data_IF_212842953382
#
_entry.id   IF_212842953382
#
_cell.length_a   1.000
_cell.length_b   1.000
_cell.length_c   1.000
_cell.angle_alpha   90.00
_cell.angle_beta   90.00
_cell.angle_gamma   90.00
#
_symmetry.space_group_name_H-M   'P 1'
#
loop_
_entity.id
_entity.type
_entity.pdbx_description
1 polymer ?
#
# COMPACT_ATOMS: atom_id res chain seq x y z
N UNK A 1 -10.73 -15.52 14.79
CA UNK A 1 -10.40 -14.00 14.39
C UNK A 1 -11.25 -13.51 13.69
N UNK A 2 -11.58 -13.85 12.45
CA UNK A 2 -12.24 -12.48 11.79
C UNK A 2 -13.46 -11.74 12.62
N UNK A 3 -13.92 -12.31 13.41
CA UNK A 3 -15.47 -12.15 13.88
C UNK A 3 -14.76 -10.86 15.20
N UNK A 4 -13.81 -11.08 15.62
CA UNK A 4 -13.07 -9.63 16.43
C UNK A 4 -12.79 -9.03 15.70
N UNK A 5 -12.16 -8.86 14.38
CA UNK A 5 -11.50 -7.74 13.83
C UNK A 5 -12.80 -6.87 13.35
N UNK A 6 -13.47 -7.86 12.44
CA UNK A 6 -14.69 -7.13 12.18
C UNK A 6 -15.58 -6.30 13.35
N UNK A 7 -15.96 -7.29 14.41
CA UNK A 7 -16.75 -6.27 15.92
C UNK A 7 -15.92 -5.12 15.93
N UNK A 8 -14.51 -4.82 16.14
CA UNK A 8 -13.78 -3.92 16.45
C UNK A 8 -13.99 -2.72 14.95
N UNK A 9 -13.68 -3.51 13.95
CA UNK A 9 -13.98 -2.59 12.77
C UNK A 9 -15.52 -1.47 12.89
N UNK A 10 -16.38 -2.33 13.18
CA UNK A 10 -18.17 -1.67 13.08
C UNK A 10 -18.15 -0.71 14.29
N UNK A 11 -17.41 -1.15 15.55
CA UNK A 11 -17.29 -0.23 16.41
C UNK A 11 -16.70 1.11 15.94
N UNK A 12 -15.56 1.19 15.44
CA UNK A 12 -14.99 2.54 14.96
C UNK A 12 -15.32 3.03 13.96
N UNK A 13 -16.25 2.38 13.21
CA UNK A 13 -17.13 3.04 11.78
C UNK A 13 -18.51 3.82 12.30
N UNK A 14 -18.57 2.97 13.93
CA UNK A 14 -19.52 3.56 14.36
C UNK A 14 -19.34 4.87 15.21
N UNK A 15 -18.35 5.00 15.59
CA UNK A 15 -18.00 6.24 16.33
C UNK A 15 -17.63 7.65 15.71
N UNK A 16 -16.97 7.25 14.55
CA UNK A 16 -16.51 8.57 13.29
C UNK A 16 -18.08 8.85 12.92
N UNK A 17 -17.99 10.54 12.71
CA UNK A 17 -18.90 10.90 12.07
C UNK A 17 -18.95 10.52 10.04
N UNK A 18 -17.57 10.04 9.84
CA UNK A 18 -17.29 10.24 8.56
C UNK A 18 -16.88 9.36 8.28
N UNK A 19 -16.73 7.81 6.92
CA UNK A 19 -15.82 6.88 6.65
C UNK A 19 -14.63 7.68 6.51
N UNK A 20 -13.52 6.70 6.79
CA UNK A 20 -12.37 7.19 6.63
C UNK A 20 -11.62 5.79 6.37
N UNK A 21 -10.33 6.01 5.75
CA UNK A 21 -9.31 4.98 5.03
C UNK A 21 -9.30 3.84 5.86
N UNK A 22 -9.59 2.35 5.66
CA UNK A 22 -8.76 1.13 6.56
C UNK A 22 -7.91 0.37 5.53
N UNK A 23 -7.29 0.41 6.24
CA UNK A 23 -5.96 -0.48 6.13
C UNK A 23 -6.13 -1.83 6.59
N UNK A 24 -6.00 -3.12 5.88
CA UNK A 24 -6.44 -4.18 6.29
C UNK A 24 -5.06 -4.99 6.20
N UNK A 25 -4.08 -5.91 6.52
CA UNK A 25 -2.66 -6.66 6.43
C UNK A 25 -3.32 -7.69 5.93
N UNK A 26 -2.85 -8.39 5.08
CA UNK A 26 -3.34 -9.78 4.09
C UNK A 26 -2.76 -10.74 4.51
N UNK A 27 -0.84 -10.02 4.46
CA UNK A 27 -0.22 -11.21 5.00
C UNK A 27 0.61 -10.81 6.13
N UNK A 28 0.59 -10.10 6.81
CA UNK A 28 1.62 -9.55 7.80
C UNK A 28 2.36 -8.61 7.53
N UNK A 29 2.79 -8.75 6.40
CA UNK A 29 4.51 -7.72 6.40
C UNK A 29 3.95 -6.84 4.95
N UNK A 30 3.34 -6.93 3.31
CA UNK A 30 3.69 -6.55 2.11
C UNK A 30 2.61 -6.45 1.60
N UNK A 31 1.64 -7.21 1.61
CA UNK A 31 0.29 -7.51 0.66
C UNK A 31 -0.98 -6.46 1.72
N UNK A 32 -1.53 -5.47 0.97
CA UNK A 32 -2.40 -4.61 1.81
C UNK A 32 -3.73 -4.91 1.01
N UNK A 33 -5.11 -4.30 1.91
CA UNK A 33 -6.32 -4.53 0.78
C UNK A 33 -6.46 -2.86 1.85
N UNK A 34 -6.76 -1.69 1.16
CA UNK A 34 -6.55 -0.38 1.30
C UNK A 34 -8.14 0.05 0.72
N UNK A 35 -8.53 0.50 1.82
CA UNK A 35 -9.85 0.82 1.44
C UNK A 35 -10.59 2.38 1.34
N UNK A 36 -10.68 3.22 0.30
CA UNK A 36 -10.37 4.40 0.38
C UNK A 36 -12.28 4.87 0.43
N UNK A 37 -12.99 5.47 1.54
CA UNK A 37 -14.37 6.11 1.70
C UNK A 37 -13.96 6.99 0.12
N UNK A 38 -15.37 6.17 -0.58
CA UNK A 38 -16.00 6.94 -1.74
C UNK A 38 -16.72 8.42 -1.36
N UNK A 39 -16.32 9.44 -2.09
CA UNK A 39 -17.51 10.46 -2.12
C UNK A 39 -18.43 10.26 -2.23
N UNK A 40 -19.48 10.77 -1.49
CA UNK A 40 -20.79 11.00 -1.29
C UNK A 40 -21.86 10.52 -2.90
N UNK A 41 -21.03 11.48 -3.55
CA UNK A 41 -21.96 11.34 -5.16
C UNK A 41 -21.49 10.17 -5.65
N UNK A 42 -20.38 8.98 -5.21
CA UNK A 42 -20.09 7.66 -6.22
C UNK A 42 -19.97 7.21 -5.56
N UNK A 43 -20.87 6.91 -4.33
CA UNK A 43 -21.42 5.68 -3.46
C UNK A 43 -22.26 5.07 -4.33
N UNK A 44 -22.31 4.09 -5.02
CA UNK A 44 -23.36 3.16 -6.25
C UNK A 44 -23.09 2.28 -5.77
N UNK A 45 -23.66 1.45 -4.53
CA UNK A 45 -24.30 0.79 -3.61
C UNK A 45 -22.77 -0.28 -2.91
N UNK A 46 -21.85 0.93 -3.25
CA UNK A 46 -20.50 0.13 -2.32
C UNK A 46 -20.00 1.73 -1.54
N UNK A 47 -19.76 1.97 -0.45
CA UNK A 47 -19.06 3.03 0.31
C UNK A 47 -17.73 2.81 0.54
N UNK A 48 -16.84 2.09 -0.06
CA UNK A 48 -15.08 2.41 -0.76
C UNK A 48 -15.00 1.99 -1.60
N UNK A 49 -13.21 2.66 -2.07
CA UNK A 49 -12.87 1.97 -3.34
C UNK A 49 -12.05 1.35 -2.65
N UNK A 50 -11.89 -0.39 -3.02
CA UNK A 50 -10.97 -1.01 -2.75
C UNK A 50 -9.75 -1.55 -3.43
N UNK A 51 -8.20 -1.09 -3.03
CA UNK A 51 -7.21 -1.37 -3.66
C UNK A 51 -6.79 -2.87 -3.32
N UNK A 52 -6.13 -3.76 -3.81
CA UNK A 52 -5.34 -5.23 -3.07
C UNK A 52 -3.81 -4.05 -3.59
N UNK A 53 -2.83 -3.89 -2.77
CA UNK A 53 -1.27 -3.79 -2.78
C UNK A 53 -0.91 -4.86 -2.86
N UNK A 54 0.35 -5.20 -3.80
CA UNK A 54 1.68 -5.92 -3.60
C UNK A 54 1.21 -7.22 -3.21
N UNK A 55 0.06 -7.86 -4.18
CA UNK A 55 -0.46 -9.44 -3.49
C UNK A 55 0.92 -10.11 -3.61
N UNK A 56 1.25 -10.92 -2.31
CA UNK A 56 2.01 -11.86 -2.30
C UNK A 56 1.47 -13.17 -1.20
N UNK A 57 0.12 -13.62 -1.66
CA UNK A 57 -0.57 -14.61 -0.39
C UNK A 57 -0.17 -15.95 -0.15
N UNK A 58 1.04 -16.39 -0.92
CA UNK A 58 1.73 -17.80 -0.88
C UNK A 58 2.79 -17.83 0.01
N UNK A 59 2.61 -19.01 0.29
CA UNK A 59 3.65 -18.90 1.49
C UNK A 59 5.25 -18.73 1.41
N UNK A 60 5.47 -18.64 -0.17
CA UNK A 60 6.88 -18.94 -0.80
C UNK A 60 6.62 -18.38 -1.81
N UNK A 61 8.14 -17.81 -2.28
CA UNK A 61 8.21 -17.28 -3.60
C UNK A 61 9.63 -17.33 -4.27
N UNK A 62 9.67 -16.81 -5.38
CA UNK A 62 11.26 -17.57 -6.08
C UNK A 62 11.60 -16.33 -7.10
N UNK A 63 12.56 -15.62 -6.63
CA UNK A 63 12.97 -14.10 -7.27
C UNK A 63 13.59 -14.65 -8.80
N UNK A 64 14.16 -15.51 -8.80
CA UNK A 64 14.64 -15.95 -10.18
C UNK A 64 14.28 -17.52 -10.78
N UNK A 65 15.36 -18.73 -10.22
CA UNK A 65 15.59 -19.77 -9.50
C UNK A 65 15.30 -20.41 -8.44
N UNK A 66 14.62 -21.32 -7.55
CA UNK A 66 14.83 -21.89 -6.80
C UNK A 66 15.95 -22.24 -6.13
N UNK A 67 17.30 -22.38 -6.66
CA UNK A 67 18.59 -22.31 -6.31
C UNK A 67 19.20 -21.50 -6.09
N UNK A 68 18.66 -20.68 -6.49
CA UNK A 68 19.77 -18.93 -6.60
C UNK A 68 19.34 -17.79 -5.23
N UNK A 69 17.49 -18.06 -5.59
CA UNK A 69 17.32 -17.16 -4.13
C UNK A 69 16.00 -17.26 -4.36
N UNK A 70 15.09 -17.68 -3.13
CA UNK A 70 14.28 -18.33 -2.78
C UNK A 70 13.99 -17.26 -1.21
N UNK A 71 12.28 -16.99 -1.20
CA UNK A 71 11.77 -15.88 -0.10
C UNK A 71 10.73 -16.93 0.29
N UNK A 72 10.85 -17.40 1.73
CA UNK A 72 9.81 -17.57 1.96
C UNK A 72 9.15 -16.42 3.23
N UNK A 73 7.97 -16.63 3.51
CA UNK A 73 6.97 -15.95 4.77
C UNK A 73 6.94 -16.80 5.97
N UNK A 74 7.87 -16.45 7.40
CA UNK A 74 7.74 -16.85 8.82
C UNK A 74 6.07 -17.33 8.81
N UNK A 75 5.08 -17.05 8.25
CA UNK A 75 3.97 -17.16 8.75
C UNK A 75 2.67 -17.28 7.22
N UNK A 76 1.90 -17.91 7.20
CA UNK A 76 0.93 -18.26 5.81
C UNK A 76 0.27 -16.78 6.24
N UNK A 77 -0.18 -16.38 5.07
CA UNK A 77 -1.10 -14.96 4.97
C UNK A 77 -2.66 -15.16 5.59
N UNK A 78 -3.08 -14.57 6.65
CA UNK A 78 -4.72 -14.51 6.95
C UNK A 78 -5.65 -14.71 6.17
N UNK A 79 -5.17 -13.87 4.90
CA UNK A 79 -6.31 -13.83 3.83
C UNK A 79 -5.33 -14.46 2.96
N UNK A 80 -5.59 -15.49 1.80
CA UNK A 80 -5.20 -16.98 1.08
C UNK A 80 -5.00 -16.47 -0.54
N UNK A 81 -5.92 -15.95 -1.13
CA UNK A 81 -6.42 -15.98 -2.56
C UNK A 81 -7.50 -14.92 -2.56
N UNK A 82 -7.67 -14.30 -3.71
CA UNK A 82 -8.66 -13.15 -4.48
C UNK A 82 -9.91 -14.06 -3.67
N UNK A 83 -10.77 -14.74 -3.85
CA UNK A 83 -11.67 -15.22 -3.45
C UNK A 83 -11.75 -14.42 -1.65
N UNK A 84 -10.88 -14.88 -0.63
CA UNK A 84 -10.83 -14.56 0.69
C UNK A 84 -10.66 -13.01 1.02
N UNK A 85 -10.42 -12.11 -0.25
CA UNK A 85 -9.59 -10.67 -0.24
C UNK A 85 -11.73 -10.11 -0.51
N UNK A 86 -12.28 -11.06 -1.69
CA UNK A 86 -13.76 -10.19 -1.79
C UNK A 86 -14.71 -10.46 -0.41
N UNK A 87 -14.33 -11.91 0.02
CA UNK A 87 -15.11 -12.31 1.31
C UNK A 87 -14.64 -10.72 2.36
N UNK A 88 -13.52 -10.79 2.48
CA UNK A 88 -13.19 -9.71 3.19
C UNK A 88 -13.79 -8.21 3.10
N UNK A 89 -13.78 -8.06 1.75
CA UNK A 89 -14.87 -6.73 1.21
C UNK A 89 -15.93 -6.58 1.69
N UNK A 90 -16.88 -7.78 1.48
CA UNK A 90 -18.31 -7.91 1.82
C UNK A 90 -18.15 -7.44 2.94
N UNK A 91 -17.09 -8.02 3.65
CA UNK A 91 -17.77 -7.45 5.61
C UNK A 91 -17.06 -6.03 5.76
N UNK A 92 -16.40 -5.25 5.40
CA UNK A 92 -16.18 -4.30 5.02
C UNK A 92 -16.72 -3.38 4.65
N UNK A 93 -18.18 -3.44 3.61
CA UNK A 93 -18.80 -3.05 2.89
C UNK A 93 -20.14 -3.16 3.65
N UNK A 94 -20.69 -4.40 4.36
CA UNK A 94 -21.40 -4.79 5.64
C UNK A 94 -21.32 -3.68 6.50
N UNK A 95 -20.33 -3.97 7.45
CA UNK A 95 -20.12 -2.86 8.31
C UNK A 95 -20.16 -1.35 8.14
N UNK A 96 -19.86 -1.07 6.73
CA UNK A 96 -20.12 0.62 6.81
C UNK A 96 -21.42 0.96 6.50
N UNK A 97 -22.18 0.00 6.01
CA UNK A 97 -23.93 -0.14 5.39
C UNK A 97 -24.37 0.27 7.34
N UNK A 98 -24.11 -0.89 8.09
CA UNK A 98 -24.52 -0.83 9.14
C UNK A 98 -24.20 0.50 10.32
N UNK A 99 -23.53 1.56 9.83
CA UNK A 99 -22.83 2.88 11.19
C UNK A 99 -23.26 3.81 10.23
N UNK A 100 -23.12 4.04 8.62
CA UNK A 100 -23.83 5.33 8.58
C UNK A 100 -25.17 5.65 7.82
N UNK A 101 -25.61 4.41 7.51
CA UNK A 101 -27.09 4.65 6.95
C UNK A 101 -26.61 4.80 5.33
N UNK A 102 -25.74 4.59 4.41
CA UNK A 102 -24.89 5.39 3.66
C UNK A 102 -25.10 4.72 2.61
N UNK A 103 -25.82 3.47 2.33
CA UNK A 103 -26.09 3.17 1.46
C UNK A 103 -27.96 3.12 0.94
N UNK A 104 -27.57 4.16 0.62
CA UNK A 104 -29.29 4.08 -0.26
C UNK A 104 -29.29 2.84 -1.43
N UNK A 105 -30.61 2.15 -1.30
CA UNK A 105 -30.89 1.06 -2.06
C UNK A 105 -30.36 1.51 -3.28
N UNK A 106 -30.05 -0.01 -4.06
CA UNK A 106 -29.37 0.08 -5.45
C UNK A 106 -29.99 0.64 -6.28
N UNK A 107 -29.49 2.19 -6.73
CA UNK A 107 -30.18 2.64 -7.45
C UNK A 107 -30.29 1.92 -8.68
N UNK A 108 -31.93 1.82 -8.99
CA UNK A 108 -32.49 1.11 -10.54
C UNK A 108 -32.10 1.73 -11.92
N UNK A 109 -30.11 1.40 -12.08
CA UNK A 109 -29.69 1.50 -13.12
C UNK A 109 -29.88 0.81 -14.41
N UNK A 110 -31.01 0.39 -14.97
CA UNK A 110 -31.25 0.08 -15.51
C UNK A 110 -29.85 -0.32 -16.75
N UNK A 111 -29.76 -1.86 -16.66
CA UNK A 111 -28.60 -2.46 -18.07
C UNK A 111 -27.09 -2.33 -17.90
N UNK A 112 -26.76 -1.72 -16.41
CA UNK A 112 -25.68 -2.16 -15.98
C UNK A 112 -25.15 -3.41 -15.46
N UNK A 113 -24.88 -4.41 -16.09
CA UNK A 113 -24.91 -5.56 -15.12
C UNK A 113 -23.96 -5.39 -13.60
N UNK A 114 -24.11 -6.10 -12.60
CA UNK A 114 -22.99 -5.54 -11.57
C UNK A 114 -21.89 -6.21 -11.74
N UNK A 115 -20.94 -5.37 -11.69
CA UNK A 115 -19.50 -5.55 -11.37
C UNK A 115 -19.13 -7.13 -11.11
N UNK A 116 -18.37 -8.20 -11.45
CA UNK A 116 -18.75 -9.91 -10.49
C UNK A 116 -17.73 -9.67 -10.08
N UNK A 117 -16.90 -8.76 -9.24
CA UNK A 117 -15.51 -8.59 -8.94
C UNK A 117 -16.10 -7.33 -7.63
N UNK A 118 -15.65 -7.45 -6.39
CA UNK A 118 -15.81 -6.09 -5.37
C UNK A 118 -14.27 -5.68 -5.41
N UNK A 119 -13.50 -6.16 -5.84
CA UNK A 119 -12.29 -5.20 -5.78
C UNK A 119 -12.31 -4.56 -7.05
N UNK A 120 -11.66 -3.15 -6.75
CA UNK A 120 -11.80 -1.91 -7.89
C UNK A 120 -10.76 -1.87 -8.82
N UNK A 121 -9.55 -2.50 -7.62
CA UNK A 121 -7.97 -2.32 -8.66
C UNK A 121 -6.92 -3.19 -7.60
N UNK A 122 -6.13 -3.82 -8.52
CA UNK A 122 -4.83 -4.19 -7.90
C UNK A 122 -3.60 -3.39 -8.17
N UNK A 123 -2.95 -2.91 -7.55
CA UNK A 123 -1.70 -2.26 -7.41
C UNK A 123 -0.55 -2.66 -7.25
N UNK A 124 0.57 -2.91 -8.48
CA UNK A 124 1.43 -3.96 -8.44
C UNK A 124 3.12 -2.50 -8.48
N UNK A 125 3.35 -2.15 -7.17
CA UNK A 125 4.02 -1.22 -6.94
C UNK A 125 5.35 -1.67 -7.40
N UNK A 126 5.76 -3.15 -7.49
CA UNK A 126 7.16 -3.41 -7.49
C UNK A 126 7.23 -4.62 -8.19
N UNK A 127 8.72 -5.54 -8.88
CA UNK A 127 7.99 -6.14 -9.77
C UNK A 127 9.12 -7.72 -9.12
N UNK A 128 9.74 -7.32 -8.09
CA UNK A 128 10.19 -8.42 -7.25
C UNK A 128 8.90 -9.19 -6.49
N UNK A 129 9.69 -10.67 -6.71
CA UNK A 129 9.22 -11.81 -6.28
C UNK A 129 8.01 -11.65 -4.83
N UNK A 130 8.65 -11.12 -4.08
CA UNK A 130 7.95 -10.56 -2.90
C UNK A 130 7.30 -9.60 -2.99
N UNK A 131 6.80 -8.71 -3.74
CA UNK A 131 5.60 -8.12 -4.19
C UNK A 131 5.03 -8.67 -5.49
N UNK A 132 5.41 -9.44 -6.44
CA UNK A 132 4.68 -10.18 -7.62
C UNK A 132 4.69 -11.18 -7.55
N UNK A 133 3.60 -11.96 -7.28
CA UNK A 133 3.73 -13.80 -7.46
C UNK A 133 2.37 -13.91 -8.36
N UNK A 134 2.87 -14.90 -9.38
CA UNK A 134 1.93 -15.23 -10.04
C UNK A 134 0.58 -16.29 -9.82
N UNK A 135 1.07 -16.87 -9.17
CA UNK A 135 0.31 -18.00 -8.78
C UNK A 135 -0.62 -17.10 -7.66
N UNK A 136 -0.20 -16.13 -6.67
CA UNK A 136 -1.19 -15.16 -6.07
C UNK A 136 -1.98 -14.57 -6.72
N UNK A 137 -1.29 -13.62 -8.03
CA UNK A 137 -2.08 -12.60 -9.01
C UNK A 137 -3.58 -13.70 -9.91
N UNK A 138 -2.83 -14.80 -10.14
CA UNK A 138 -4.09 -16.14 -11.53
C UNK A 138 -5.25 -16.37 -10.35
N UNK A 139 -5.35 -15.93 -8.93
CA UNK A 139 -6.69 -16.31 -8.21
C UNK A 139 -7.70 -14.99 -8.21
N UNK A 140 -6.91 -14.13 -8.49
CA UNK A 140 -8.51 -12.79 -8.95
C UNK A 140 -8.79 -12.96 -10.05
N UNK A 141 -9.86 -12.43 -10.00
CA UNK A 141 -11.02 -12.20 -11.13
C UNK A 141 -10.16 -11.38 -12.34
N UNK A 142 -10.27 -12.43 -13.62
CA UNK A 142 -9.50 -11.41 -14.86
C UNK A 142 -9.97 -9.96 -15.28
N UNK A 143 -11.13 -9.44 -14.72
CA UNK A 143 -11.99 -8.26 -14.97
C UNK A 143 -11.43 -6.94 -14.13
N UNK A 144 -10.30 -7.51 -12.43
CA UNK A 144 -9.94 -6.79 -12.23
C UNK A 144 -8.59 -5.63 -12.50
N UNK A 145 -9.10 -4.43 -12.85
CA UNK A 145 -7.83 -3.97 -13.20
C UNK A 145 -7.39 -3.64 -12.58
N UNK A 146 -5.40 -3.74 -13.25
CA UNK A 146 -4.39 -4.09 -12.64
C UNK A 146 -3.15 -2.76 -13.28
N UNK A 147 -2.71 -1.91 -12.02
CA UNK A 147 -2.13 -0.76 -12.36
C UNK A 147 -0.43 -1.61 -11.73
N UNK A 148 0.78 -0.80 -12.86
CA UNK A 148 1.20 -1.53 -12.57
C UNK A 148 3.02 -0.42 -12.89
N UNK A 149 4.07 -0.87 -12.35
CA UNK A 149 5.07 -0.30 -12.90
C UNK A 149 5.38 -0.64 -14.05
N UNK A 150 6.31 -0.27 -15.11
CA UNK A 150 6.68 -0.37 -16.39
C UNK A 150 7.11 -1.92 -16.17
N UNK A 151 7.93 -2.44 -15.47
CA UNK A 151 8.40 -3.51 -15.19
C UNK A 151 7.53 -4.50 -14.50
N UNK A 152 6.84 -4.27 -13.60
CA UNK A 152 5.90 -5.58 -13.31
C UNK A 152 4.83 -5.76 -14.44
N UNK A 153 4.86 -4.34 -15.02
CA UNK A 153 3.20 -5.04 -16.03
C UNK A 153 3.82 -5.78 -17.70
N UNK A 154 5.26 -5.62 -17.68
CA UNK A 154 6.07 -6.20 -19.05
C UNK A 154 5.41 -7.83 -18.24
N UNK A 155 5.71 -8.03 -17.25
CA UNK A 155 6.00 -9.46 -16.39
C UNK A 155 4.12 -9.85 -16.41
N UNK A 156 3.02 -8.93 -16.35
CA UNK A 156 2.35 -9.27 -15.92
C UNK A 156 1.60 -9.79 -17.35
N UNK A 157 1.86 -8.78 -17.94
CA UNK A 157 0.88 -9.12 -19.87
C UNK A 157 0.77 -9.88 -20.01
N UNK A 158 2.59 -10.89 -19.97
CA UNK A 158 2.39 -11.96 -21.18
C UNK A 158 1.39 -13.16 -20.48
N UNK A 159 1.25 -12.93 -19.09
CA UNK A 159 0.49 -14.18 -18.24
C UNK A 159 -1.30 -14.31 -19.15
N UNK A 160 -1.20 -13.66 -19.47
CA UNK A 160 -2.74 -13.35 -20.20
C UNK A 160 -3.66 -13.88 -19.67
N UNK A 161 -3.91 -13.26 -18.76
CA UNK A 161 -4.94 -13.47 -17.28
C UNK A 161 -5.95 -12.19 -16.95
N UNK A 162 -5.46 -11.22 -16.70
CA UNK A 162 -6.13 -10.05 -16.73
C UNK A 162 -6.48 -9.12 -18.20
N UNK A 163 -7.87 -8.95 -18.42
CA UNK A 163 -8.39 -7.80 -19.03
C UNK A 163 -7.40 -6.69 -19.19
N UNK A 164 -7.35 -6.13 -18.51
CA UNK A 164 -6.66 -4.50 -18.03
C UNK A 164 -5.54 -4.80 -17.42
N UNK A 165 -4.14 -4.17 -17.71
CA UNK A 165 -2.74 -3.90 -17.31
C UNK A 165 -2.71 -2.88 -18.12
N UNK A 166 -2.60 -1.81 -17.39
CA UNK A 166 -2.36 -0.41 -17.18
C UNK A 166 -1.46 0.10 -16.03
N UNK A 167 -0.50 1.14 -17.16
CA UNK A 167 1.32 1.41 -16.50
C UNK A 167 0.73 2.33 -15.68
N UNK A 168 1.13 2.76 -14.21
CA UNK A 168 1.65 3.88 -13.17
C UNK A 168 2.57 4.99 -13.41
N UNK A 169 2.52 6.07 -13.48
CA UNK A 169 3.24 7.05 -13.94
C UNK A 169 4.47 7.33 -12.77
N UNK A 170 5.07 7.89 -13.66
CA UNK A 170 6.26 8.69 -12.38
C UNK A 170 6.03 9.82 -11.56
N UNK A 171 6.23 10.84 -10.61
CA UNK A 171 6.04 12.34 -10.30
C UNK A 171 7.22 12.53 -11.40
N UNK A 172 7.32 13.68 -12.25
CA UNK A 172 8.53 14.21 -12.50
C UNK A 172 8.91 15.60 -11.78
N UNK A 173 9.86 15.31 -11.15
CA UNK A 173 9.88 16.86 -10.11
C UNK A 173 10.12 18.32 -10.87
N UNK A 174 10.58 18.17 -12.27
CA UNK A 174 10.87 19.52 -12.64
C UNK A 174 9.09 19.81 -13.38
N UNK A 175 8.26 18.91 -13.56
CA UNK A 175 6.74 19.36 -13.68
C UNK A 175 5.81 18.86 -12.50
N UNK A 176 5.87 19.36 -11.69
CA UNK A 176 5.02 18.36 -10.82
C UNK A 176 3.44 18.47 -10.67
N UNK A 177 3.01 19.43 -11.02
CA UNK A 177 1.42 19.91 -11.53
C UNK A 177 0.67 19.37 -10.50
N UNK A 178 -0.68 19.30 -10.84
CA UNK A 178 -1.95 18.61 -10.21
C UNK A 178 -1.42 16.55 -9.80
N UNK A 179 -1.38 16.04 -9.23
CA UNK A 179 -1.83 14.70 -8.71
C UNK A 179 -2.92 14.08 -9.79
N UNK A 180 -3.32 14.95 -10.44
CA UNK A 180 -4.99 14.24 -11.14
C UNK A 180 -4.68 14.45 -12.46
N UNK A 181 -3.37 14.54 -12.71
CA UNK A 181 -2.49 14.43 -13.98
C UNK A 181 -1.23 13.30 -14.42
N UNK A 182 -0.99 12.91 -12.86
CA UNK A 182 -0.36 11.85 -12.66
C UNK A 182 -1.24 10.64 -12.30
N UNK A 183 -2.51 10.68 -12.91
CA UNK A 183 -3.28 8.99 -13.04
C UNK A 183 -2.96 8.24 -13.91
N UNK A 184 -2.59 7.24 -13.40
CA UNK A 184 -1.99 6.04 -14.62
C UNK A 184 -2.33 5.87 -15.84
N UNK A 185 -2.12 5.36 -16.92
CA UNK A 185 -2.31 5.43 -18.25
C UNK A 185 -3.30 4.35 -18.55
N UNK A 186 -4.69 4.86 -19.11
CA UNK A 186 -5.98 4.24 -19.12
C UNK A 186 -6.84 4.77 -18.00
N UNK A 187 -6.94 6.20 -17.62
CA UNK A 187 -7.06 6.83 -16.55
C UNK A 187 -8.52 6.99 -16.61
N UNK A 188 -9.51 6.31 -17.48
CA UNK A 188 -11.09 6.16 -17.45
C UNK A 188 -11.39 4.89 -16.35
N UNK A 189 -10.29 4.01 -16.14
CA UNK A 189 -10.40 2.78 -15.42
C UNK A 189 -10.24 2.90 -14.04
N UNK A 190 -9.43 4.46 -13.31
CA UNK A 190 -9.78 5.14 -11.77
C UNK A 190 -10.56 6.08 -11.63
N UNK A 191 -10.86 6.52 -10.70
CA UNK A 191 -12.10 7.45 -10.38
C UNK A 191 -11.25 8.95 -10.48
N UNK A 192 -12.12 9.79 -11.23
CA UNK A 192 -11.20 11.35 -10.60
C UNK A 192 -10.74 11.65 -9.62
N UNK A 193 -11.43 11.15 -8.53
CA UNK A 193 -11.49 11.64 -7.55
C UNK A 193 -10.02 11.05 -6.82
N UNK A 194 -9.41 10.13 -7.09
CA UNK A 194 -8.57 9.05 -6.67
C UNK A 194 -7.17 9.10 -7.85
N UNK A 195 -5.62 8.81 -7.33
CA UNK A 195 -4.41 9.00 -8.07
C UNK A 195 -3.34 8.05 -7.47
N UNK A 196 -3.08 7.15 -8.16
CA UNK A 196 -1.72 6.52 -8.01
C UNK A 196 -0.23 6.61 -8.44
N UNK A 197 0.61 7.29 -8.54
CA UNK A 197 1.63 7.04 -8.44
C UNK A 197 3.10 6.88 -7.57
N UNK A 198 4.10 6.92 -8.67
CA UNK A 198 5.76 6.64 -7.78
C UNK A 198 6.86 7.68 -7.60
N UNK A 199 7.23 7.74 -6.56
CA UNK A 199 8.01 8.60 -6.47
C UNK A 199 9.37 7.93 -6.60
N UNK A 200 9.88 8.27 -7.31
CA UNK A 200 11.66 7.25 -8.08
C UNK A 200 12.64 7.83 -7.00
N UNK A 201 13.26 7.03 -6.45
CA UNK A 201 14.20 7.35 -6.16
C UNK A 201 15.41 6.87 -6.37
N UNK A 202 16.75 7.05 -5.30
CA UNK A 202 18.45 6.46 -5.57
C UNK A 202 18.48 5.46 -6.27
N UNK A 203 17.96 4.10 -5.62
CA UNK A 203 17.76 3.23 -6.51
C UNK A 203 16.48 3.03 -6.82
N UNK A 204 16.61 1.55 -7.93
CA UNK A 204 15.14 1.12 -8.08
C UNK A 204 14.00 0.08 -6.66
N UNK A 205 14.94 -0.42 -5.99
CA UNK A 205 14.29 -0.26 -4.25
C UNK A 205 13.99 0.08 -3.32
N UNK A 206 14.41 1.34 -3.62
CA UNK A 206 14.16 2.87 -2.78
C UNK A 206 13.18 3.59 -3.83
N UNK A 207 11.73 3.67 -3.53
CA UNK A 207 10.84 4.25 -3.78
C UNK A 207 10.26 4.52 -2.80
N UNK A 208 8.98 5.21 -3.19
CA UNK A 208 7.50 5.11 -2.76
C UNK A 208 6.92 5.70 -3.46
N UNK A 209 5.20 4.97 -3.35
CA UNK A 209 4.24 5.10 -4.30
C UNK A 209 3.17 5.88 -3.03
N UNK A 210 2.93 7.11 -3.81
CA UNK A 210 1.59 7.84 -3.71
C UNK A 210 0.50 7.42 -3.73
N UNK A 211 -0.62 7.15 -2.97
CA UNK A 211 -1.91 7.07 -3.24
C UNK A 211 -2.92 8.32 -2.77
N UNK A 212 -2.67 9.18 -3.81
CA UNK A 212 -3.66 10.37 -3.60
C UNK A 212 -4.78 10.36 -3.51
N UNK A 213 -6.27 11.01 -3.12
CA UNK A 213 -7.35 11.09 -3.09
C UNK A 213 -7.95 12.33 -2.41
N UNK A 214 -9.19 12.71 -2.98
CA UNK A 214 -9.83 14.18 -2.43
C UNK A 214 -10.80 13.17 -1.21
N UNK A 215 -10.38 14.47 -0.26
CA UNK A 215 -11.57 13.61 1.48
C UNK A 215 -13.33 14.17 0.62
N UNK A 216 -14.09 13.08 1.08
CA UNK A 216 -15.20 13.34 0.74
C UNK A 216 -16.19 14.05 1.16
N UNK A 217 -15.56 14.29 2.63
CA UNK A 217 -16.32 15.49 3.56
C UNK A 217 -15.47 17.07 3.03
N UNK A 218 -14.04 17.00 2.90
CA UNK A 218 -13.98 18.25 2.88
C UNK A 218 -12.91 18.78 1.47
N UNK A 219 -12.66 19.87 1.14
CA UNK A 219 -11.94 20.26 -0.46
C UNK A 219 -10.46 19.83 0.29
N UNK A 220 -9.87 18.84 1.17
CA UNK A 220 -8.65 18.62 1.19
C UNK A 220 -8.55 17.56 0.59
N UNK A 221 -6.94 17.43 0.08
CA UNK A 221 -6.53 16.36 -0.48
C UNK A 221 -5.48 15.09 0.63
N UNK A 222 -5.72 14.16 0.58
CA UNK A 222 -5.03 13.03 1.65
C UNK A 222 -4.25 11.87 0.90
N UNK A 223 -3.09 11.65 1.39
CA UNK A 223 -2.36 10.61 0.69
C UNK A 223 -1.99 9.41 2.26
N UNK A 224 -1.46 8.13 0.83
CA UNK A 224 -1.21 7.01 1.73
C UNK A 224 0.49 6.98 0.79
N UNK A 225 1.58 7.49 1.88
CA UNK A 225 2.45 6.98 1.26
C UNK A 225 3.67 5.73 1.39
N UNK A 226 3.26 4.40 0.56
CA UNK A 226 3.66 3.41 0.80
C UNK A 226 5.47 3.50 0.33
N UNK A 227 5.89 3.08 1.10
CA UNK A 227 7.44 3.11 0.93
C UNK A 227 8.42 1.67 1.71
N UNK A 228 8.30 0.62 0.75
CA UNK A 228 8.70 -0.38 0.85
C UNK A 228 10.19 -0.64 1.64
N UNK A 229 11.08 -0.20 0.41
CA UNK A 229 12.79 -0.12 0.97
C UNK A 229 12.98 0.92 1.77
N UNK A 230 12.16 2.39 2.20
CA UNK A 230 12.44 3.45 2.48
C UNK A 230 13.07 3.94 0.76
N UNK A 231 12.53 5.55 1.23
CA UNK A 231 13.18 6.76 -0.38
C UNK A 231 14.10 7.98 0.71
N UNK A 232 14.92 8.11 0.13
CA UNK A 232 15.91 9.22 0.64
C UNK A 232 14.81 10.75 0.48
N UNK A 233 15.36 11.48 1.56
CA UNK A 233 14.41 12.73 1.89
C UNK A 233 15.16 13.41 0.67
N UNK A 234 16.54 13.54 0.46
CA UNK A 234 16.94 14.08 -0.91
C UNK A 234 16.36 14.11 -1.97
N UNK A 235 15.70 13.10 -2.43
CA UNK A 235 15.19 12.68 -3.60
C UNK A 235 14.66 13.69 -4.37
N UNK A 236 14.67 13.94 -5.99
CA UNK A 236 13.78 15.40 -6.58
C UNK A 236 11.98 15.00 -6.48
N UNK A 237 11.78 14.24 -6.81
CA UNK A 237 10.42 13.11 -6.50
C UNK A 237 9.54 13.50 -5.18
N UNK A 238 10.66 12.95 -4.35
CA UNK A 238 9.72 13.40 -2.90
C UNK A 238 10.10 14.51 -2.58
N UNK A 239 11.05 15.38 -2.53
CA UNK A 239 10.81 16.86 -2.66
C UNK A 239 9.77 17.17 -3.01
N UNK A 240 9.48 17.16 -4.40
CA UNK A 240 8.82 17.72 -5.59
C UNK A 240 7.10 17.33 -4.98
N UNK A 241 6.89 16.06 -4.47
CA UNK A 241 5.62 15.66 -3.53
C UNK A 241 5.12 16.62 -2.58
N UNK A 242 6.21 16.33 -1.74
CA UNK A 242 6.27 17.20 -0.52
C UNK A 242 5.59 18.63 -0.19
N UNK A 243 6.38 19.50 -1.30
CA UNK A 243 6.52 20.70 -1.22
C UNK A 243 6.05 21.61 -2.62
N UNK A 244 5.83 21.00 -3.61
CA UNK A 244 5.65 21.74 -5.11
C UNK A 244 4.31 21.12 -5.80
N UNK A 245 3.92 19.98 -5.47
CA UNK A 245 2.28 19.47 -5.51
C UNK A 245 1.51 20.94 -5.41
N UNK A 246 0.31 20.92 -6.59
CA UNK A 246 -1.01 21.52 -6.41
C UNK A 246 -2.11 21.08 -7.07
N UNK A 247 -2.72 21.09 -6.27
CA UNK A 247 -2.80 21.61 -4.81
C UNK A 247 -2.21 20.51 -3.83
N UNK A 248 -1.66 20.87 -2.61
CA UNK A 248 -0.68 20.70 -1.37
C UNK A 248 -1.92 19.35 -1.24
N UNK A 249 -0.72 18.42 -0.77
CA UNK A 249 -1.71 16.96 -0.10
C UNK A 249 -0.85 16.54 1.36
N UNK A 250 -1.91 15.90 1.95
CA UNK A 250 -1.49 15.87 3.54
C UNK A 250 -1.22 14.27 3.48
N UNK A 251 -0.28 13.70 3.91
CA UNK A 251 -0.12 12.59 4.12
C UNK A 251 -0.73 12.55 5.50
N UNK A 252 -1.54 11.31 5.54
CA UNK A 252 -1.90 10.63 6.28
C UNK A 252 -1.84 9.59 7.13
N UNK A 253 -0.55 8.66 6.38
CA UNK A 253 -0.10 7.56 6.67
C UNK A 253 0.98 7.43 6.29
N UNK A 254 2.61 7.06 6.37
CA UNK A 254 2.80 6.04 5.80
C UNK A 254 3.51 4.80 6.10
N UNK A 255 3.33 3.83 5.02
CA UNK A 255 3.69 2.42 5.06
C UNK A 255 5.32 2.58 4.89
N UNK A 256 6.04 1.63 5.96
CA UNK A 256 7.56 1.90 6.21
C UNK A 256 8.16 0.80 7.06
N UNK A 257 9.12 0.55 6.84
CA UNK A 257 9.89 -0.80 7.66
C UNK A 257 10.79 -0.10 8.66
N UNK A 258 10.83 -0.92 9.66
CA UNK A 258 11.88 -0.57 10.56
C UNK A 258 13.27 -1.19 10.77
N UNK A 259 13.11 -2.73 10.24
CA UNK A 259 14.20 -3.17 9.94
C UNK A 259 15.24 -2.83 8.91
N UNK A 260 16.19 -2.19 9.04
CA UNK A 260 17.73 -2.37 7.78
C UNK A 260 17.75 -3.80 7.21
N UNK A 261 17.78 -3.67 6.01
CA UNK A 261 18.06 -5.02 4.98
C UNK A 261 19.43 -4.54 4.18
N UNK A 262 20.32 -5.47 4.43
CA UNK A 262 21.53 -5.85 3.81
C UNK A 262 21.85 -6.53 2.55
N UNK A 263 22.55 -6.26 1.48
CA UNK A 263 22.49 -7.15 0.51
C UNK A 263 24.34 -6.69 0.02
N UNK A 264 24.94 -7.12 -0.10
CA UNK A 264 26.41 -7.14 -1.02
C UNK A 264 27.39 -6.45 -0.21
N UNK A 265 26.67 -6.22 1.31
CA UNK A 265 27.28 -4.80 2.12
C UNK A 265 26.87 -3.53 1.96
N UNK A 266 25.98 -3.38 0.62
CA UNK A 266 24.94 -2.57 0.62
C UNK A 266 23.51 -2.38 1.80
N UNK A 267 23.32 -1.44 2.22
CA UNK A 267 21.77 -0.87 2.49
C UNK A 267 21.21 -0.93 1.62
N UNK A 268 20.28 -2.53 1.43
CA UNK A 268 18.90 -2.16 0.89
C UNK A 268 17.46 -1.30 0.97
N UNK A 269 17.25 -1.55 2.48
CA UNK A 269 15.92 -1.12 3.25
C UNK A 269 16.35 -0.34 4.16
N UNK A 270 16.16 0.76 4.26
CA UNK A 270 16.74 2.20 4.76
C UNK A 270 16.52 2.04 6.48
N UNK A 271 14.94 1.14 6.87
CA UNK A 271 15.33 1.02 8.46
C UNK A 271 14.17 2.35 8.99
N UNK A 272 14.62 2.05 10.54
CA UNK A 272 14.14 2.79 11.07
C UNK A 272 14.51 4.52 10.77
N UNK A 273 16.17 4.24 10.10
CA UNK A 273 16.73 6.40 10.20
C UNK A 273 16.48 6.60 8.93
N UNK A 274 15.88 5.46 7.45
CA UNK A 274 15.05 5.96 6.79
C UNK A 274 13.79 6.68 7.25
N UNK A 275 13.00 5.77 7.70
CA UNK A 275 11.90 6.19 8.31
C UNK A 275 11.47 7.47 8.82
N UNK A 276 12.05 7.36 9.67
CA UNK A 276 12.33 8.88 11.04
C UNK A 276 12.66 10.33 10.05
N UNK A 277 13.41 10.07 9.04
CA UNK A 277 14.07 11.03 8.08
C UNK A 277 12.69 11.33 7.02
N UNK A 278 11.66 10.51 6.70
CA UNK A 278 10.49 10.79 5.82
C UNK A 278 9.50 10.98 6.86
N UNK A 279 9.48 10.55 7.62
CA UNK A 279 8.48 10.96 8.74
C UNK A 279 8.93 12.21 9.23
N UNK A 280 9.83 12.99 9.28
CA UNK A 280 10.17 14.29 9.31
C UNK A 280 9.85 15.15 8.45
N UNK A 281 9.96 14.69 7.28
CA UNK A 281 9.85 15.26 5.79
C UNK A 281 8.33 15.66 5.58
N UNK A 282 7.22 14.57 5.42
CA UNK A 282 6.37 14.66 4.97
C UNK A 282 4.98 14.27 6.40
N UNK A 283 5.71 14.78 7.73
CA UNK A 283 4.58 14.55 8.83
C UNK A 283 3.14 13.53 8.80
N UNK A 284 3.25 12.51 8.41
CA UNK A 284 2.33 11.61 8.41
C UNK A 284 1.42 11.33 9.83
N UNK A 285 0.15 11.48 9.87
CA UNK A 285 -0.77 11.21 11.25
C UNK A 285 -0.34 9.96 11.71
N UNK A 286 0.05 8.91 10.63
CA UNK A 286 0.51 7.57 11.49
C UNK A 286 1.15 7.09 10.43
N UNK A 287 2.79 6.26 11.54
CA UNK A 287 3.65 5.43 11.00
C UNK A 287 3.06 4.36 10.79
N UNK A 288 2.11 3.78 9.97
CA UNK A 288 1.97 1.89 9.84
C UNK A 288 3.03 1.07 9.75
N UNK A 289 3.79 -0.22 10.33
CA UNK A 289 4.67 -0.74 9.79
C UNK A 289 4.72 -1.64 8.86
N UNK A 290 5.22 -2.03 7.90
CA UNK A 290 4.81 -2.76 6.65
C UNK A 290 6.91 -2.83 6.34
N UNK A 291 6.79 -4.26 5.63
CA UNK A 291 8.11 -4.87 5.02
C UNK A 291 9.13 -4.97 6.13
N UNK A 292 8.12 -5.23 7.79
CA UNK A 292 9.36 -5.75 8.79
C UNK A 292 9.28 -7.07 9.45
N UNK A 293 8.41 -7.98 8.58
CA UNK A 293 8.36 -9.23 8.92
C UNK A 293 9.62 -10.05 8.13
N UNK A 294 10.27 -10.73 9.35
CA UNK A 294 11.52 -11.48 9.14
C UNK A 294 10.92 -12.58 7.62
N UNK A 295 11.82 -12.28 7.29
CA UNK A 295 11.81 -13.32 5.54
C UNK A 295 12.84 -14.12 5.70
N UNK A 296 12.56 -15.21 5.78
CA UNK A 296 13.42 -16.67 5.14
C UNK A 296 14.20 -16.71 3.76
N UNK A 297 15.24 -16.33 3.56
CA UNK A 297 15.94 -16.29 2.60
C UNK A 297 16.67 -17.78 2.48
N UNK A 298 17.07 -18.55 1.47
CA UNK A 298 17.67 -19.22 0.65
C UNK A 298 18.17 -19.65 -0.58
N UNK A 299 18.93 -20.49 -0.65
CA UNK A 299 19.58 -20.39 -1.86
C UNK A 299 21.50 -20.11 -1.87
N UNK A 300 21.91 -20.05 -2.94
CA UNK A 300 23.65 -19.90 -3.21
C UNK A 300 23.39 -18.47 -2.82
N UNK A 301 22.58 -17.58 -3.93
CA UNK A 301 22.89 -16.23 -3.73
C UNK A 301 22.33 -15.58 -2.63
N UNK A 302 21.36 -15.82 -1.66
CA UNK A 302 21.17 -15.37 -0.32
C UNK A 302 22.75 -15.51 0.46
N UNK A 303 22.86 -16.94 0.47
CA UNK A 303 24.30 -16.78 1.05
C UNK A 303 25.16 -15.80 0.75
N UNK A 304 25.74 -15.95 -0.76
CA UNK A 304 27.01 -15.60 -1.32
C UNK A 304 26.50 -13.76 -1.02
N UNK A 305 25.38 -13.13 -1.31
CA UNK A 305 25.00 -12.02 -1.10
C UNK A 305 25.41 -11.55 0.39
N UNK A 306 25.20 -12.13 1.45
CA UNK A 306 25.20 -12.05 3.01
C UNK A 306 23.89 -11.30 3.06
N UNK A 307 23.23 -11.83 2.44
CA UNK A 307 21.76 -11.14 2.84
C UNK A 307 21.46 -11.13 4.44
N UNK A 308 21.25 -9.98 5.06
CA UNK A 308 20.63 -10.02 6.42
C UNK A 308 20.08 -8.91 6.41
N UNK A 309 18.80 -8.94 7.68
CA UNK A 309 17.73 -8.23 8.16
C UNK A 309 18.38 -7.61 9.63
N UNK A 310 18.11 -6.82 9.82
CA UNK A 310 19.02 -5.96 11.35
C UNK A 310 17.29 -5.33 11.44
N UNK A 311 16.80 -6.13 12.96
CA UNK A 311 15.73 -5.48 13.39
C UNK A 311 16.12 -4.76 14.42
N UNK A 312 15.21 -3.16 14.16
CA UNK A 312 15.51 -2.25 15.21
C UNK A 312 14.10 -1.63 15.84
N UNK A 313 14.27 -0.89 16.88
CA UNK A 313 13.11 -0.22 17.39
C UNK A 313 12.58 1.33 16.74
N UNK A 314 11.82 1.87 17.12
CA UNK A 314 11.94 3.17 16.84
C UNK A 314 12.54 3.84 17.85
N UNK A 315 12.33 3.02 19.33
CA UNK A 315 13.23 4.11 20.18
C UNK A 315 14.99 3.96 20.07
N UNK A 316 15.33 2.43 19.35
CA UNK A 316 16.93 3.06 19.09
C UNK A 316 16.94 4.45 17.74
N UNK A 317 15.95 4.03 17.09
CA UNK A 317 16.42 5.45 15.72
C UNK A 317 16.26 6.99 16.55
N UNK A 318 15.66 6.98 17.74
CA UNK A 318 15.53 8.28 18.36
C UNK A 318 16.46 8.18 19.35
N UNK A 319 17.29 7.55 19.83
CA UNK A 319 18.47 7.55 20.62
C UNK A 319 19.51 7.56 19.27
N UNK A 320 19.66 7.39 18.42
CA UNK A 320 20.59 7.69 17.26
C UNK A 320 20.70 9.16 16.56
N UNK A 321 19.17 9.54 16.73
CA UNK A 321 18.73 11.09 15.93
C UNK A 321 19.37 12.10 16.72
N UNK A 322 18.76 11.31 18.38
CA UNK A 322 19.37 12.43 19.44
C UNK A 322 20.54 12.41 19.93
N UNK A 323 21.20 11.45 19.70
CA UNK A 323 22.70 11.75 19.96
C UNK A 323 23.51 12.46 18.75
N UNK A 324 23.01 12.70 17.31
CA UNK A 324 23.65 13.27 16.28
C UNK A 324 23.10 15.02 16.58
N UNK A 325 21.82 14.97 16.37
CA UNK A 325 21.09 16.51 16.97
C UNK A 325 21.02 17.40 18.07
N UNK A 326 21.25 16.51 19.15
CA UNK A 326 21.16 17.24 20.49
C UNK A 326 19.73 17.67 21.24
N UNK A 327 18.88 17.04 20.04
CA UNK A 327 17.17 18.10 20.42
C UNK A 327 16.34 16.36 20.14
N UNK A 328 15.74 16.33 21.02
CA UNK A 328 14.41 15.12 21.79
C UNK A 328 13.72 15.41 20.40
N UNK A 329 13.40 14.89 19.24
CA UNK A 329 12.37 14.88 18.08
C UNK A 329 11.17 13.85 18.67
N UNK A 330 10.43 14.42 18.81
CA UNK A 330 8.83 14.26 19.11
C UNK A 330 8.62 12.39 18.29
N UNK A 331 7.97 11.77 19.60
CA UNK A 331 7.97 10.21 19.05
C UNK A 331 6.09 10.28 17.84
N UNK A 332 6.99 9.51 16.59
CA UNK A 332 6.17 9.02 15.75
C UNK A 332 4.69 8.10 16.41
N UNK A 333 3.75 8.49 15.88
CA UNK A 333 2.69 7.64 15.80
C UNK A 333 2.97 6.15 15.38
N UNK A 334 3.67 5.08 15.80
CA UNK A 334 3.86 3.79 15.13
C UNK A 334 2.66 3.19 15.12
N UNK A 335 1.90 2.54 14.19
CA UNK A 335 0.74 1.27 14.25
C UNK A 335 1.17 -0.01 14.01
N UNK A 336 1.22 -0.83 14.56
CA UNK A 336 1.05 -2.73 13.94
C UNK A 336 -0.07 -2.75 13.66
N UNK A 337 -0.48 -3.30 12.43
CA UNK A 337 -1.71 -4.10 11.97
C UNK A 337 -0.94 -5.61 11.66
N UNK A 338 -1.66 -6.13 13.02
CA UNK A 338 -1.16 -7.89 12.69
C UNK A 338 -2.31 -8.27 11.33
N UNK A 339 -1.59 -9.75 11.15
CA UNK A 339 -2.00 -10.39 9.92
C UNK A 339 -3.44 -10.88 10.10
N UNK A 340 -4.12 -9.95 9.03
CA UNK A 340 -5.38 -10.91 9.60
C UNK A 340 -6.37 -9.79 10.04
N UNK A 341 -5.82 -8.63 10.54
CA UNK A 341 -6.32 -7.22 10.78
C UNK A 341 -6.19 -6.16 10.41
N UNK A 342 -7.34 -5.21 10.80
CA UNK A 342 -7.64 -3.80 10.16
C UNK A 342 -6.99 -2.42 10.81
N UNK A 343 -6.97 -1.29 10.57
CA UNK A 343 -6.77 -0.28 11.10
C UNK A 343 -7.44 1.03 10.10
N UNK A 344 -8.41 1.59 11.07
CA UNK A 344 -8.74 2.85 10.98
C UNK A 344 -7.98 4.21 10.69
N UNK A 345 -7.65 5.16 9.34
CA UNK A 345 -6.63 6.09 9.71
C UNK A 345 -7.87 7.35 9.87
N UNK A 346 -7.80 7.67 11.28
CA UNK A 346 -9.00 8.70 11.52
C UNK A 346 -7.85 10.07 11.15
#
# INVERSE_FOLDING_TARGET
>A
MASAVINTLKQRLAENASLRPILTSLNGDNSWLISIPRPTAERRGKAYFHIVSDAWLTPDTVLFRAWVLKLGRQADAAIADGPAVENLIQEIEGAAAAACNAISAPADDGDIAPSQTSIDAIFQNFHYADHLDERTLRTFGPDVPVFATPEAAAIIRPWNHFCHVAQTRDLDPACPGTWRDLRPEGGALLPTWLSVFRLTGHHELNFATAIVWADAVSDAHEALLYSPHGIRVDQPALQAFAHNLDPPVRVLAMLHALKDSFAFGSRTTLGVAGGLALERQVRPKYWVKSHDAGLLYSGLIAWLAWINDITRSIEDGLAEEAGKSGVDAGMPKLVEVDNGDCFVLE
#
